data_IF_985790923698
#
_entry.id   IF_985790923698
#
_cell.length_a   1.000
_cell.length_b   1.000
_cell.length_c   1.000
_cell.angle_alpha   90.00
_cell.angle_beta   90.00
_cell.angle_gamma   90.00
#
_symmetry.space_group_name_H-M   'P 1'
#
loop_
_entity.id
_entity.type
_entity.pdbx_description
1 polymer ?
#
# COMPACT_ATOMS: atom_id res chain seq x y z
N UNK A 1 24.24 7.62 36.35
CA UNK A 1 23.02 6.87 36.98
C UNK A 1 23.09 5.80 36.12
N UNK A 2 23.00 4.26 36.49
CA UNK A 2 22.79 3.42 35.64
C UNK A 2 21.32 3.02 35.46
N UNK A 3 20.63 2.39 34.15
CA UNK A 3 19.08 2.94 34.38
C UNK A 3 18.47 0.65 33.79
N UNK A 4 18.08 0.21 34.92
CA UNK A 4 17.77 -0.53 34.73
C UNK A 4 16.15 -1.30 34.35
N UNK A 5 16.23 -1.75 33.24
CA UNK A 5 15.00 -2.03 32.18
C UNK A 5 14.32 -3.26 32.46
N UNK A 6 13.13 -3.14 32.93
CA UNK A 6 12.43 -4.31 33.50
C UNK A 6 11.36 -4.57 32.99
N UNK A 7 10.71 -5.90 32.79
CA UNK A 7 10.10 -6.78 32.50
C UNK A 7 8.53 -6.02 32.97
N UNK A 8 7.61 -5.49 32.31
CA UNK A 8 6.40 -5.62 32.87
C UNK A 8 5.44 -6.39 33.10
N UNK A 9 5.30 -7.44 32.58
CA UNK A 9 4.56 -8.38 32.67
C UNK A 9 5.20 -9.66 32.63
N UNK A 10 4.40 -11.10 33.05
CA UNK A 10 4.61 -12.20 32.84
C UNK A 10 5.02 -12.54 31.25
N UNK A 11 5.75 -12.98 30.95
CA UNK A 11 6.02 -13.25 29.11
C UNK A 11 7.05 -14.27 28.99
N UNK A 12 7.12 -14.73 27.67
CA UNK A 12 8.69 -15.24 27.30
C UNK A 12 9.78 -14.38 26.36
N UNK A 13 11.00 -14.24 26.70
CA UNK A 13 11.66 -13.73 25.75
C UNK A 13 11.81 -14.49 24.72
N UNK A 14 11.36 -13.91 23.06
CA UNK A 14 11.28 -14.36 21.99
C UNK A 14 12.20 -13.66 20.94
N UNK A 15 13.13 -12.59 21.60
CA UNK A 15 14.03 -12.28 20.75
C UNK A 15 14.71 -11.09 21.77
N UNK A 16 15.87 -10.96 21.64
CA UNK A 16 17.21 -10.45 22.39
C UNK A 16 17.75 -9.77 20.83
N UNK A 17 18.11 -8.62 21.10
CA UNK A 17 18.05 -7.79 19.66
C UNK A 17 19.51 -6.27 20.01
N UNK A 18 20.13 -6.93 21.30
CA UNK A 18 21.20 -6.17 21.89
C UNK A 18 22.17 -6.88 22.43
N UNK A 19 23.83 -6.39 22.50
CA UNK A 19 24.44 -6.92 23.30
C UNK A 19 24.75 -6.76 24.09
N UNK A 20 26.20 -6.86 25.58
CA UNK A 20 26.90 -5.54 25.82
C UNK A 20 27.72 -5.16 25.10
N UNK A 21 27.60 -3.88 25.08
CA UNK A 21 28.62 -2.65 24.96
C UNK A 21 28.32 -1.94 23.79
N UNK A 22 26.72 -2.50 23.42
CA UNK A 22 26.02 -2.00 22.23
C UNK A 22 25.70 -0.75 22.39
N UNK A 23 25.35 0.27 21.50
CA UNK A 23 25.36 1.72 21.82
C UNK A 23 23.75 1.85 21.25
N UNK A 24 22.72 2.40 22.10
CA UNK A 24 21.50 2.27 21.36
C UNK A 24 21.15 3.69 21.72
N UNK A 25 19.74 4.07 21.01
CA UNK A 25 19.42 5.39 20.89
C UNK A 25 18.17 4.99 21.96
N UNK A 26 17.39 6.43 22.30
CA UNK A 26 16.22 6.30 23.25
C UNK A 26 14.95 5.67 22.03
N UNK A 27 14.23 4.54 22.46
CA UNK A 27 13.42 3.89 21.52
C UNK A 27 13.78 2.97 20.78
N UNK A 28 14.80 2.63 21.33
CA UNK A 28 15.50 1.15 20.24
C UNK A 28 15.18 0.33 21.40
N UNK A 29 14.63 -0.49 20.22
CA UNK A 29 14.25 -1.90 20.52
C UNK A 29 15.23 -3.07 21.42
N UNK A 30 14.88 -3.51 22.46
CA UNK A 30 16.05 -4.35 23.36
C UNK A 30 15.94 -5.93 22.88
N UNK A 31 14.44 -5.83 23.51
CA UNK A 31 13.92 -7.19 23.65
C UNK A 31 12.97 -7.55 23.09
N UNK A 32 12.09 -8.48 22.48
CA UNK A 32 10.86 -8.81 21.89
C UNK A 32 10.47 -9.79 23.11
N UNK A 33 9.38 -9.61 24.03
CA UNK A 33 9.12 -10.66 25.05
C UNK A 33 7.23 -11.19 24.25
N UNK A 34 7.25 -12.47 24.72
CA UNK A 34 5.40 -13.36 23.91
C UNK A 34 4.72 -13.48 24.70
N UNK A 35 3.83 -13.29 24.91
CA UNK A 35 2.28 -13.30 26.14
C UNK A 35 1.04 -13.52 25.24
N UNK A 36 0.96 -14.76 25.21
CA UNK A 36 -0.33 -15.32 24.67
C UNK A 36 -0.21 -15.12 22.94
N UNK A 37 0.78 -15.47 22.34
CA UNK A 37 1.10 -15.12 21.03
C UNK A 37 1.19 -13.93 20.50
N UNK A 38 1.19 -12.88 21.38
CA UNK A 38 1.17 -11.35 21.25
C UNK A 38 2.84 -11.23 21.39
N UNK A 39 3.56 -10.26 20.61
CA UNK A 39 5.13 -9.65 20.66
C UNK A 39 4.70 -8.59 20.87
N UNK A 40 5.87 -8.39 22.22
CA UNK A 40 5.48 -7.12 22.99
C UNK A 40 7.35 -6.23 22.47
N UNK A 41 7.57 -5.06 22.43
CA UNK A 41 8.85 -4.35 21.80
C UNK A 41 9.19 -3.85 23.60
N UNK A 42 10.03 -3.91 24.65
CA UNK A 42 10.87 -3.45 25.33
C UNK A 42 11.45 -2.60 24.33
N UNK A 43 11.88 -1.45 24.56
CA UNK A 43 12.41 -0.18 23.78
C UNK A 43 13.06 0.88 25.02
N UNK A 44 14.74 0.77 24.62
CA UNK A 44 15.11 1.68 25.24
C UNK A 44 14.65 2.84 26.06
N UNK A 45 15.41 3.36 26.75
CA UNK A 45 13.96 4.69 27.88
C UNK A 45 14.91 5.84 27.23
N UNK A 46 16.21 5.74 27.58
CA UNK A 46 16.84 7.16 27.19
C UNK A 46 18.66 6.11 26.35
N UNK A 47 19.17 7.10 25.43
CA UNK A 47 20.07 6.82 25.02
C UNK A 47 21.71 6.28 25.35
N UNK A 48 22.27 5.17 25.30
CA UNK A 48 23.14 4.79 26.21
C UNK A 48 23.70 3.54 25.56
N UNK A 49 24.93 3.14 26.40
CA UNK A 49 25.04 1.73 26.40
C UNK A 49 24.30 0.66 27.39
N UNK A 50 24.68 -0.28 26.47
CA UNK A 50 24.46 -1.64 27.40
C UNK A 50 25.13 -2.28 28.59
N UNK A 51 25.02 -2.21 29.36
CA UNK A 51 26.58 -2.75 30.31
C UNK A 51 26.11 -4.13 30.76
N UNK A 52 24.67 -4.24 30.82
CA UNK A 52 24.40 -5.76 30.80
C UNK A 52 23.23 -6.44 30.03
N UNK A 53 23.20 -7.77 29.96
CA UNK A 53 21.67 -8.29 29.43
C UNK A 53 21.69 -9.52 30.34
N UNK A 54 20.37 -9.62 31.05
CA UNK A 54 20.41 -10.12 32.35
C UNK A 54 19.26 -11.55 31.97
N UNK A 55 19.10 -11.52 30.52
CA UNK A 55 17.92 -12.49 30.06
C UNK A 55 18.58 -13.82 28.72
N UNK A 56 18.11 -14.58 28.53
CA UNK A 56 18.59 -15.39 27.52
C UNK A 56 16.96 -15.55 26.69
N UNK A 57 17.20 -15.87 25.41
CA UNK A 57 15.94 -16.56 24.54
C UNK A 57 15.34 -17.35 25.29
N UNK A 58 14.07 -17.81 25.68
CA UNK A 58 13.09 -18.05 25.88
C UNK A 58 12.84 -18.74 27.49
N UNK A 59 13.46 -17.50 28.11
CA UNK A 59 13.60 -17.13 29.67
C UNK A 59 11.76 -16.95 29.84
N UNK A 60 11.39 -17.76 30.79
CA UNK A 60 10.15 -17.34 31.38
C UNK A 60 10.37 -15.72 32.29
N UNK A 61 9.85 -15.01 32.25
CA UNK A 61 10.30 -13.57 32.61
C UNK A 61 8.61 -13.05 33.71
N UNK A 62 8.76 -12.24 34.89
CA UNK A 62 7.82 -12.03 35.70
C UNK A 62 7.96 -10.37 35.47
N UNK A 63 6.64 -9.63 35.93
CA UNK A 63 6.63 -8.76 36.31
C UNK A 63 7.92 -8.03 36.96
N UNK A 64 8.67 -6.69 36.81
CA UNK A 64 9.91 -6.74 37.85
C UNK A 64 10.82 -6.64 37.29
N UNK A 65 11.11 -8.34 36.56
CA UNK A 65 12.55 -9.00 36.88
C UNK A 65 13.46 -8.06 35.70
N UNK A 66 14.57 -7.73 36.11
CA UNK A 66 15.34 -6.83 35.45
C UNK A 66 16.01 -7.76 33.99
N UNK A 67 15.89 -6.56 32.80
CA UNK A 67 15.79 -7.57 31.31
C UNK A 67 17.27 -7.03 31.38
N UNK A 68 17.57 -5.19 31.19
CA UNK A 68 18.97 -5.04 30.46
C UNK A 68 19.46 -3.27 31.63
N UNK A 69 20.68 -3.91 31.80
CA UNK A 69 21.24 -2.73 32.34
C UNK A 69 22.06 -1.54 31.20
N UNK A 70 21.64 -0.27 31.70
CA UNK A 70 21.83 0.62 30.27
C UNK A 70 22.41 1.94 31.14
N UNK A 71 23.53 2.13 30.24
CA UNK A 71 24.14 3.63 31.49
C UNK A 71 24.29 4.37 30.25
N UNK A 72 23.06 5.57 30.59
CA UNK A 72 23.14 7.06 29.86
C UNK A 72 24.07 7.40 29.48
N UNK A 73 24.37 7.63 27.71
CA UNK A 73 25.56 8.17 27.27
C UNK A 73 24.84 8.86 25.95
N UNK A 74 25.81 10.00 25.97
CA UNK A 74 25.15 10.42 24.53
C UNK A 74 25.65 9.96 23.39
N UNK A 75 24.57 9.83 22.42
CA UNK A 75 24.70 8.59 21.31
C UNK A 75 24.59 9.26 19.94
N UNK A 76 25.06 9.97 19.18
CA UNK A 76 24.98 10.75 17.97
C UNK A 76 23.57 10.04 17.48
N UNK A 77 22.22 10.40 16.96
CA UNK A 77 21.47 10.21 16.82
C UNK A 77 21.68 9.35 14.97
N UNK A 78 22.95 9.75 14.83
CA UNK A 78 23.35 9.26 13.05
C UNK A 78 23.31 7.82 12.65
N UNK A 79 24.08 7.43 13.76
CA UNK A 79 24.68 6.24 13.27
C UNK A 79 24.38 4.94 13.52
N UNK A 80 22.76 5.15 14.27
CA UNK A 80 21.79 3.82 14.08
C UNK A 80 20.22 3.60 13.76
N UNK A 81 20.44 4.93 13.15
CA UNK A 81 19.06 4.29 12.78
C UNK A 81 19.45 3.80 11.24
N UNK A 82 20.43 3.54 10.62
CA UNK A 82 20.86 2.67 9.09
C UNK A 82 21.12 1.12 9.31
N UNK A 83 21.24 0.79 10.21
CA UNK A 83 21.48 -0.78 10.55
C UNK A 83 19.59 -1.35 10.91
N UNK A 84 18.98 -0.44 11.24
CA UNK A 84 17.95 -1.41 12.15
C UNK A 84 16.88 -1.43 10.87
N UNK A 85 16.69 -2.79 10.86
CA UNK A 85 15.32 -3.15 9.90
C UNK A 85 15.25 -2.71 8.36
N UNK A 86 15.91 -3.03 7.37
CA UNK A 86 15.58 -2.96 6.16
C UNK A 86 14.39 -4.41 6.06
N UNK A 87 13.51 -3.75 5.83
CA UNK A 87 12.54 -4.70 5.37
C UNK A 87 12.18 -4.70 4.00
N UNK A 88 12.53 -5.83 3.92
CA UNK A 88 12.60 -6.02 1.72
C UNK A 88 11.45 -6.07 1.82
N UNK A 89 10.32 -6.82 2.37
CA UNK A 89 9.10 -6.48 2.19
C UNK A 89 8.43 -5.28 1.86
N UNK A 90 9.13 -4.14 2.71
CA UNK A 90 8.56 -2.99 2.65
C UNK A 90 9.62 -2.14 1.35
N UNK A 91 10.82 -2.49 0.98
CA UNK A 91 11.29 -2.12 0.01
C UNK A 91 10.39 -2.86 -1.17
N UNK A 92 10.04 -3.96 -1.38
CA UNK A 92 9.26 -4.03 -2.57
C UNK A 92 7.98 -3.89 -2.75
N UNK A 93 7.23 -3.27 -1.39
CA UNK A 93 6.39 -2.64 -1.29
C UNK A 93 6.19 -1.27 -2.54
N UNK A 94 7.32 -0.41 -1.91
CA UNK A 94 7.79 0.64 -2.53
C UNK A 94 8.20 0.78 -3.57
N UNK A 95 8.77 0.08 -4.06
CA UNK A 95 9.38 -0.22 -5.81
C UNK A 95 8.16 -0.61 -6.51
N UNK A 96 7.08 -1.12 -6.21
CA UNK A 96 5.59 -1.60 -6.35
C UNK A 96 4.33 -0.17 -6.64
N UNK A 97 5.02 0.54 -5.50
CA UNK A 97 4.29 1.64 -5.52
C UNK A 97 4.94 2.58 -6.50
N UNK A 98 6.27 3.01 -7.05
CA UNK A 98 6.99 3.58 -7.60
C UNK A 98 6.50 3.45 -8.99
N UNK A 99 5.86 2.05 -9.58
CA UNK A 99 5.32 1.64 -10.65
C UNK A 99 4.43 1.74 -10.86
N UNK A 100 3.29 2.20 -10.11
CA UNK A 100 2.40 2.40 -10.64
C UNK A 100 2.35 4.15 -10.68
N UNK A 101 2.97 4.91 -10.40
CA UNK A 101 3.05 6.01 -10.37
C UNK A 101 3.51 6.84 -12.06
N UNK A 102 3.37 7.66 -12.01
CA UNK A 102 3.88 7.93 -13.64
C UNK A 102 5.13 8.99 -13.46
N UNK A 103 5.49 8.91 -12.24
CA UNK A 103 7.65 8.95 -12.29
C UNK A 103 8.37 7.66 -12.39
N UNK A 104 7.47 6.27 -12.00
CA UNK A 104 7.70 5.01 -12.81
C UNK A 104 7.81 4.68 -13.97
N UNK A 105 6.68 6.05 -14.81
CA UNK A 105 6.43 5.29 -16.29
C UNK A 105 6.97 6.61 -17.43
N UNK A 106 7.79 7.37 -17.21
CA UNK A 106 8.41 8.58 -17.86
C UNK A 106 8.60 8.21 -19.40
N UNK A 107 8.47 6.93 -20.16
CA UNK A 107 8.18 7.08 -21.45
C UNK A 107 7.21 6.66 -21.83
N UNK A 108 6.32 5.96 -20.92
CA UNK A 108 4.60 6.18 -21.44
C UNK A 108 4.27 7.72 -21.09
N UNK A 109 4.60 8.39 -19.91
CA UNK A 109 3.69 9.99 -19.93
C UNK A 109 4.18 10.36 -21.24
N UNK A 110 5.53 10.50 -21.23
CA UNK A 110 6.40 11.14 -21.99
C UNK A 110 5.48 11.61 -23.80
N UNK A 111 5.41 9.71 -24.34
CA UNK A 111 4.60 9.05 -25.04
C UNK A 111 3.10 10.10 -24.98
N UNK A 112 2.13 10.08 -24.07
CA UNK A 112 1.01 10.17 -23.95
C UNK A 112 0.80 11.96 -24.13
N UNK A 113 1.73 12.57 -23.52
CA UNK A 113 1.69 13.98 -23.50
C UNK A 113 2.49 14.49 -24.71
N UNK A 114 3.15 13.83 -25.42
CA UNK A 114 3.33 14.20 -27.45
C UNK A 114 2.32 13.97 -27.88
N UNK A 115 1.12 13.63 -27.83
CA UNK A 115 -0.04 13.41 -28.42
C UNK A 115 -1.11 14.09 -27.98
N UNK A 116 -0.99 15.11 -26.78
CA UNK A 116 -2.18 15.95 -26.10
C UNK A 116 -2.66 15.52 -25.15
N UNK A 117 -2.27 14.26 -24.62
CA UNK A 117 -3.23 13.63 -23.72
C UNK A 117 -2.41 13.95 -22.27
N UNK A 118 -3.41 13.66 -21.40
CA UNK A 118 -3.46 13.78 -20.09
C UNK A 118 -3.00 12.37 -19.67
N UNK A 119 -2.44 11.93 -18.44
CA UNK A 119 -2.73 10.75 -17.95
C UNK A 119 -3.82 10.44 -16.84
N UNK A 120 -4.04 9.46 -16.55
CA UNK A 120 -5.10 9.13 -15.61
C UNK A 120 -5.29 10.05 -14.41
N UNK A 121 -3.41 9.72 -13.62
CA UNK A 121 -3.33 10.05 -12.57
C UNK A 121 -3.51 11.72 -12.68
N UNK A 122 -2.99 12.34 -13.48
CA UNK A 122 -3.32 13.81 -13.85
C UNK A 122 -4.27 14.22 -13.83
N UNK A 123 -5.60 13.46 -14.13
CA UNK A 123 -6.89 13.88 -13.85
C UNK A 123 -7.19 13.74 -12.13
N UNK A 124 -6.98 12.42 -11.83
CA UNK A 124 -7.27 12.24 -10.47
C UNK A 124 -6.60 13.64 -9.09
N UNK A 125 -5.33 14.02 -9.86
CA UNK A 125 -4.84 14.75 -8.64
C UNK A 125 -5.30 16.02 -9.52
N UNK A 126 -5.61 16.84 -10.47
CA UNK A 126 -6.68 17.74 -10.75
C UNK A 126 -8.04 17.84 -10.22
N UNK A 127 -8.60 16.73 -10.13
CA UNK A 127 -10.01 16.45 -9.17
C UNK A 127 -10.05 16.95 -8.05
N UNK A 128 -8.97 16.45 -7.73
CA UNK A 128 -9.27 16.12 -5.75
C UNK A 128 -8.26 17.62 -4.97
N UNK A 129 -8.78 17.49 -4.11
CA UNK A 129 -8.37 18.27 -3.24
C UNK A 129 -6.92 17.89 -2.35
N UNK A 130 -5.73 18.69 -2.72
CA UNK A 130 -3.98 18.10 -2.68
C UNK A 130 -4.25 17.62 -0.98
N UNK A 131 -3.94 16.00 -1.49
CA UNK A 131 -3.15 15.10 -0.47
C UNK A 131 -4.86 14.57 -0.09
N UNK A 132 -5.94 14.76 -0.67
CA UNK A 132 -7.27 14.48 0.08
C UNK A 132 -7.52 12.80 -0.34
N UNK A 133 -7.05 12.20 -2.06
CA UNK A 133 -7.31 11.17 -2.58
C UNK A 133 -6.88 9.84 -1.50
N UNK A 134 -7.45 8.86 -1.44
CA UNK A 134 -7.10 7.59 -1.31
C UNK A 134 -7.39 6.66 -2.48
N UNK A 135 -6.26 5.60 -2.73
CA UNK A 135 -6.40 5.08 -3.98
C UNK A 135 -6.61 3.67 -3.68
N UNK A 136 -7.72 2.88 -4.10
CA UNK A 136 -7.58 1.51 -4.16
C UNK A 136 -7.42 0.28 -4.94
N UNK A 137 -6.84 -0.54 -4.61
CA UNK A 137 -6.05 -1.54 -5.10
C UNK A 137 -4.75 -1.27 -6.18
N UNK A 138 -4.27 0.18 -6.04
CA UNK A 138 -3.39 0.27 -7.04
C UNK A 138 -2.43 -0.96 -7.30
N UNK A 139 -1.94 -1.74 -6.41
CA UNK A 139 -0.86 -2.85 -6.63
C UNK A 139 -1.41 -4.10 -7.62
N UNK A 140 -2.86 -3.80 -7.57
CA UNK A 140 -3.32 -4.69 -8.56
C UNK A 140 -2.77 -4.93 -10.25
N UNK A 141 -2.69 -5.92 -10.73
CA UNK A 141 -2.56 -6.80 -12.35
C UNK A 141 -3.25 -7.53 -12.85
N UNK A 142 -3.40 -6.80 -14.13
CA UNK A 142 -4.27 -8.11 -14.74
C UNK A 142 -4.14 -9.45 -14.80
N UNK A 143 -5.43 -10.06 -14.69
CA UNK A 143 -5.13 -11.78 -14.44
C UNK A 143 -4.77 -12.33 -15.67
N UNK A 144 -3.69 -12.44 -15.83
CA UNK A 144 -2.63 -13.43 -16.74
C UNK A 144 -1.57 -14.11 -16.60
N UNK A 145 -1.62 -14.10 -14.91
CA UNK A 145 -0.47 -15.10 -14.63
C UNK A 145 0.07 -16.53 -15.29
N UNK A 146 -1.13 -16.97 -15.69
CA UNK A 146 -1.17 -18.24 -16.02
C UNK A 146 0.17 -18.19 -17.64
N UNK A 147 0.10 -16.88 -18.08
CA UNK A 147 1.01 -16.71 -19.41
C UNK A 147 2.06 -15.43 -19.08
N UNK A 148 1.99 -15.16 -17.97
CA UNK A 148 2.81 -14.46 -18.11
C UNK A 148 3.86 -14.15 -16.71
N UNK A 149 4.75 -13.85 -16.78
CA UNK A 149 5.49 -13.58 -15.22
C UNK A 149 4.86 -12.74 -14.62
N UNK A 150 5.35 -12.70 -13.06
CA UNK A 150 4.21 -11.53 -11.87
C UNK A 150 5.20 -10.09 -12.36
N UNK A 151 6.39 -10.37 -12.84
CA UNK A 151 7.25 -8.80 -12.47
C UNK A 151 6.91 -8.35 -14.16
N UNK A 152 6.60 -9.23 -15.59
CA UNK A 152 6.19 -8.75 -16.17
C UNK A 152 4.79 -7.72 -16.12
N UNK A 153 3.92 -8.69 -15.46
CA UNK A 153 2.63 -7.94 -14.97
C UNK A 153 2.80 -6.72 -13.87
N UNK A 154 3.73 -6.62 -13.12
CA UNK A 154 3.92 -5.26 -12.48
C UNK A 154 4.28 -4.03 -13.46
N UNK A 155 4.89 -4.38 -14.30
CA UNK A 155 5.59 -3.43 -15.34
C UNK A 155 4.68 -2.84 -16.29
N UNK A 156 3.39 -3.69 -16.52
CA UNK A 156 2.96 -3.48 -18.23
C UNK A 156 1.43 -3.24 -17.40
N UNK A 157 0.68 -3.65 -16.44
CA UNK A 157 -0.78 -3.87 -15.95
C UNK A 157 -0.97 -2.98 -14.53
N UNK A 158 -0.12 -2.28 -14.43
CA UNK A 158 -0.22 -1.59 -13.10
C UNK A 158 -1.52 -0.62 -13.05
N UNK A 159 -2.68 -1.15 -11.43
CA UNK A 159 -3.57 -1.04 -11.76
C UNK A 159 -4.62 -1.72 -12.22
N UNK A 160 -4.32 -2.75 -12.68
CA UNK A 160 -5.28 -3.04 -14.22
C UNK A 160 -5.84 -2.64 -14.99
N UNK A 161 -4.92 -1.26 -15.34
CA UNK A 161 -5.67 0.12 -15.65
C UNK A 161 -6.61 0.31 -16.12
N UNK A 162 -7.12 1.06 -14.19
CA UNK A 162 -8.03 1.70 -13.87
C UNK A 162 -7.28 2.19 -12.43
N UNK A 163 -7.62 3.58 -12.31
CA UNK A 163 -7.35 4.22 -11.03
C UNK A 163 -8.63 4.59 -10.06
N UNK A 164 -8.69 3.66 -8.95
CA UNK A 164 -9.85 4.06 -8.35
C UNK A 164 -9.70 4.68 -6.89
N UNK A 165 -10.58 5.07 -6.31
CA UNK A 165 -10.21 5.73 -4.49
C UNK A 165 -11.02 6.77 -4.66
N UNK A 166 -11.37 7.34 -3.17
CA UNK A 166 -12.18 8.73 -2.52
C UNK A 166 -11.28 9.29 -2.53
N UNK A 167 -11.71 10.90 -1.93
CA UNK A 167 -10.94 11.79 -1.61
C UNK A 167 -12.09 12.85 -1.62
N UNK A 168 -11.67 14.22 -1.53
CA UNK A 168 -12.66 15.75 -1.58
C UNK A 168 -12.24 16.32 -2.72
N UNK A 169 -13.40 17.20 -3.37
CA UNK A 169 -13.33 17.75 -4.25
C UNK A 169 -14.45 18.77 -3.91
N UNK A 170 -13.45 20.43 -3.69
CA UNK A 170 -13.47 21.16 -2.94
C UNK A 170 -14.54 20.92 -1.56
N UNK A 171 -13.69 20.18 -0.44
CA UNK A 171 -13.93 19.82 0.65
C UNK A 171 -15.24 18.55 0.85
N UNK A 172 -15.43 18.17 -0.54
CA UNK A 172 -17.24 17.32 -0.53
C UNK A 172 -16.15 16.08 -0.61
N UNK A 173 -16.97 15.00 0.35
CA UNK A 173 -16.18 13.26 -0.20
C UNK A 173 -17.02 13.22 -1.42
N UNK A 174 -15.76 12.88 -2.56
CA UNK A 174 -16.17 12.28 -3.43
C UNK A 174 -15.37 10.89 -4.02
N UNK A 175 -16.67 9.87 -4.76
CA UNK A 175 -15.65 8.56 -5.00
C UNK A 175 -15.05 9.13 -6.90
N UNK A 176 -14.20 8.48 -7.21
CA UNK A 176 -13.38 8.79 -8.70
C UNK A 176 -12.87 7.15 -9.40
N UNK A 177 -12.88 7.20 -10.78
CA UNK A 177 -12.25 6.31 -11.55
C UNK A 177 -11.94 7.24 -12.83
N UNK A 178 -10.74 6.84 -12.90
CA UNK A 178 -10.36 7.53 -14.32
C UNK A 178 -9.17 5.66 -14.90
N UNK A 179 -9.78 5.43 -15.83
CA UNK A 179 -9.29 4.50 -17.16
C UNK A 179 -7.68 5.19 -17.51
N UNK A 180 -6.89 3.95 -17.35
CA UNK A 180 -5.41 4.25 -18.05
C UNK A 180 -5.44 3.70 -19.17
N UNK A 181 -5.29 4.24 -20.04
CA UNK A 181 -4.71 4.11 -21.34
C UNK A 181 -3.82 3.56 -21.54
N UNK A 182 -2.62 4.27 -20.84
CA UNK A 182 -1.30 3.67 -20.81
C UNK A 182 -0.99 1.99 -20.62
N UNK A 183 -2.45 1.66 -19.58
CA UNK A 183 -2.19 0.06 -19.31
C UNK A 183 -3.10 -0.47 -20.17
N UNK A 184 -2.69 -1.20 -21.29
CA UNK A 184 -3.08 -2.42 -22.74
C UNK A 184 -4.39 -1.50 -23.12
N UNK A 185 -4.19 -0.43 -23.71
CA UNK A 185 -5.04 0.96 -24.49
C UNK A 185 -6.32 0.69 -23.72
N UNK A 186 -6.42 0.63 -22.52
CA UNK A 186 -7.87 1.10 -21.28
C UNK A 186 -8.43 -0.12 -21.35
N UNK A 187 -8.01 -1.15 -21.89
CA UNK A 187 -8.53 -2.04 -21.94
C UNK A 187 -9.38 -2.68 -20.75
N UNK A 188 -10.67 -3.40 -20.30
CA UNK A 188 -11.07 -3.45 -19.51
C UNK A 188 -11.47 -4.95 -19.31
N UNK A 189 -10.20 -5.52 -18.17
CA UNK A 189 -10.07 -6.82 -17.64
C UNK A 189 -10.64 -7.09 -16.14
N UNK A 190 -10.40 -8.36 -15.89
CA UNK A 190 -11.00 -8.60 -14.44
C UNK A 190 -10.84 -8.20 -13.10
N UNK A 191 -9.77 -7.98 -12.85
CA UNK A 191 -9.23 -6.57 -11.47
C UNK A 191 -9.86 -5.23 -11.96
N UNK A 192 -9.92 -4.76 -13.01
CA UNK A 192 -10.44 -3.60 -13.51
C UNK A 192 -11.88 -3.62 -13.25
N UNK A 193 -12.82 -4.36 -13.88
CA UNK A 193 -13.78 -4.21 -12.92
C UNK A 193 -14.32 -5.22 -11.20
N UNK A 194 -13.34 -5.67 -10.95
CA UNK A 194 -13.68 -5.87 -9.63
C UNK A 194 -13.30 -4.29 -8.98
N UNK A 195 -12.44 -3.73 -9.54
CA UNK A 195 -11.71 -2.19 -8.65
C UNK A 195 -13.30 -1.74 -9.02
N UNK A 196 -14.03 -1.48 -10.23
CA UNK A 196 -14.75 -0.25 -9.91
C UNK A 196 -16.52 -1.15 -9.77
N UNK A 197 -16.37 -2.13 -9.05
CA UNK A 197 -17.43 -2.98 -8.55
C UNK A 197 -17.23 -2.42 -6.73
N UNK A 198 -16.00 -2.96 -6.47
CA UNK A 198 -16.20 -2.53 -5.04
C UNK A 198 -16.12 -0.82 -4.55
N UNK A 199 -15.65 0.69 -5.90
CA UNK A 199 -16.06 1.47 -5.60
C UNK A 199 -17.29 1.91 -5.59
N UNK A 200 -18.19 1.60 -6.91
CA UNK A 200 -19.44 1.54 -6.71
C UNK A 200 -20.75 1.07 -5.64
N UNK A 201 -19.74 0.34 -5.03
CA UNK A 201 -20.49 -0.49 -3.55
C UNK A 201 -20.41 0.84 -2.53
N UNK A 202 -18.72 0.95 -2.58
CA UNK A 202 -17.95 1.99 -1.51
C UNK A 202 -19.06 3.45 -1.51
N UNK A 203 -18.92 3.88 -2.56
CA UNK A 203 -19.61 4.98 -3.36
C UNK A 203 -20.92 5.36 -2.77
N UNK A 204 -21.96 4.19 -2.62
CA UNK A 204 -23.49 3.93 -2.92
C UNK A 204 -23.47 3.61 -1.52
N UNK A 205 -23.08 2.69 -0.25
CA UNK A 205 -22.49 2.98 1.14
C UNK A 205 -22.92 4.11 1.86
N UNK A 206 -22.11 5.09 1.10
CA UNK A 206 -21.07 6.28 1.76
C UNK A 206 -22.46 7.58 0.96
N UNK A 207 -23.34 7.23 0.17
CA UNK A 207 -24.24 8.18 -0.62
C UNK A 207 -22.90 9.34 -1.35
N UNK A 208 -21.45 8.70 -1.85
CA UNK A 208 -20.98 9.67 -2.23
C UNK A 208 -21.33 9.88 -3.84
N UNK A 209 -20.93 11.11 -4.58
CA UNK A 209 -21.17 11.84 -5.44
C UNK A 209 -19.53 10.56 -6.39
N UNK A 210 -19.95 10.56 -7.77
CA UNK A 210 -19.32 9.61 -8.23
C UNK A 210 -18.88 10.28 -9.90
N UNK A 211 -17.78 10.46 -10.39
CA UNK A 211 -16.70 10.80 -10.91
C UNK A 211 -16.64 9.76 -11.49
N UNK A 212 -16.22 9.51 -12.78
CA UNK A 212 -15.61 8.28 -14.03
C UNK A 212 -14.70 9.38 -15.54
N UNK A 213 -13.64 9.21 -15.46
CA UNK A 213 -12.68 9.36 -16.24
C UNK A 213 -12.34 8.52 -17.66
N UNK A 214 -13.51 8.01 -18.46
CA UNK A 214 -13.61 7.08 -19.58
C UNK A 214 -12.96 7.65 -20.49
N UNK A 215 -12.18 6.33 -20.75
CA UNK A 215 -11.28 6.15 -22.17
C UNK A 215 -10.99 4.73 -22.26
N UNK A 216 -10.66 4.58 -23.29
CA UNK A 216 -10.27 2.94 -23.75
C UNK A 216 -10.83 2.07 -24.73
N UNK A 217 -10.64 0.94 -24.71
CA UNK A 217 -10.79 -0.16 -25.79
C UNK A 217 -11.78 -1.04 -25.55
N UNK A 218 -12.73 -1.06 -24.32
CA UNK A 218 -13.59 -2.15 -23.74
C UNK A 218 -13.09 -3.53 -23.55
N UNK A 219 -13.65 -4.36 -23.37
CA UNK A 219 -13.71 -5.59 -22.76
C UNK A 219 -12.29 -6.29 -22.94
N UNK A 220 -11.26 -6.88 -22.01
CA UNK A 220 -10.27 -7.64 -22.66
C UNK A 220 -10.37 -8.78 -22.68
N UNK A 221 -10.45 -9.23 -23.42
CA UNK A 221 -10.55 -11.49 -23.49
C UNK A 221 -9.85 -12.40 -23.14
N UNK A 222 -8.57 -11.30 -22.35
CA UNK A 222 -7.37 -12.30 -22.06
C UNK A 222 -6.79 -12.13 -20.97
N UNK A 223 -7.57 -12.66 -19.65
CA UNK A 223 -7.43 -12.20 -18.63
C UNK A 223 -7.80 -14.30 -18.32
N UNK A 224 -6.47 -14.95 -18.42
CA UNK A 224 -6.81 -16.52 -18.56
C UNK A 224 -6.87 -16.94 -17.02
N UNK A 225 -6.86 -16.64 -15.85
CA UNK A 225 -6.50 -16.70 -14.99
C UNK A 225 -8.14 -16.89 -14.19
N UNK A 226 -8.71 -16.54 -14.78
CA UNK A 226 -10.49 -16.74 -14.23
C UNK A 226 -11.13 -17.66 -15.63
N UNK A 227 -11.72 -18.07 -14.98
CA UNK A 227 -12.69 -19.33 -16.67
C UNK A 227 -13.63 -18.36 -17.05
N UNK A 228 -14.03 -17.41 -15.91
CA UNK A 228 -15.46 -16.82 -16.27
C UNK A 228 -15.68 -15.96 -16.76
N UNK A 229 -14.07 -15.36 -17.30
CA UNK A 229 -14.20 -14.20 -18.31
C UNK A 229 -13.71 -14.27 -19.76
N UNK A 230 -14.31 -15.35 -20.03
CA UNK A 230 -14.27 -16.69 -21.56
C UNK A 230 -15.96 -16.01 -22.61
N UNK A 231 -16.05 -14.95 -23.37
CA UNK A 231 -17.12 -15.13 -24.10
C UNK A 231 -18.17 -15.07 -23.98
N UNK A 232 -18.77 -16.17 -23.03
CA UNK A 232 -20.56 -16.81 -23.00
C UNK A 232 -20.84 -16.23 -21.08
N UNK A 233 -19.78 -15.79 -20.37
CA UNK A 233 -20.02 -15.40 -19.64
C UNK A 233 -19.59 -13.81 -18.59
N UNK A 234 -20.27 -12.83 -19.42
CA UNK A 234 -20.02 -11.49 -19.57
C UNK A 234 -20.77 -10.74 -18.14
N UNK A 235 -20.57 -11.86 -17.30
CA UNK A 235 -21.16 -11.22 -16.14
C UNK A 235 -20.51 -9.95 -15.48
N UNK A 236 -20.41 -8.83 -16.59
CA UNK A 236 -19.98 -7.63 -16.12
C UNK A 236 -20.76 -7.07 -15.27
N UNK A 237 -20.92 -7.08 -14.09
CA UNK A 237 -21.78 -6.19 -12.90
C UNK A 237 -21.36 -5.07 -12.94
N UNK A 238 -20.46 -4.26 -12.99
CA UNK A 238 -20.06 -2.81 -12.68
C UNK A 238 -20.74 -1.99 -13.65
N UNK A 239 -21.30 -2.09 -15.07
CA UNK A 239 -22.29 -1.25 -15.30
C UNK A 239 -23.94 -0.83 -14.93
N UNK A 240 -23.97 -2.45 -14.59
CA UNK A 240 -25.34 -2.62 -14.14
C UNK A 240 -25.07 -1.70 -12.67
N UNK A 241 -24.44 -2.20 -11.69
CA UNK A 241 -24.27 -1.52 -10.97
C UNK A 241 -24.21 0.24 -10.57
N UNK A 242 -23.33 0.41 -11.77
CA UNK A 242 -23.04 2.16 -12.15
C UNK A 242 -24.63 2.75 -12.53
N UNK A 243 -25.38 1.99 -13.24
CA UNK A 243 -26.63 2.28 -13.72
C UNK A 243 -27.40 1.86 -12.66
N UNK A 244 -27.50 1.61 -11.96
CA UNK A 244 -28.26 1.27 -10.76
C UNK A 244 -27.80 2.28 -8.95
N UNK A 245 -26.96 2.62 -9.61
CA UNK A 245 -26.47 3.76 -8.21
C UNK A 245 -27.19 5.14 -8.26
N UNK A 246 -28.10 5.30 -7.59
CA UNK A 246 -28.91 6.98 -7.20
C UNK A 246 -28.55 8.01 -7.12
N UNK A 247 -26.65 8.07 -6.58
CA UNK A 247 -25.98 9.04 -6.16
C UNK A 247 -25.59 9.83 -7.32
N UNK A 248 -25.57 10.98 -7.48
CA UNK A 248 -24.82 11.77 -8.70
C UNK A 248 -23.89 11.65 -9.34
N UNK A 249 -23.69 11.03 -10.59
CA UNK A 249 -23.15 10.33 -11.64
C UNK A 249 -22.06 11.32 -12.59
N UNK A 250 -21.19 11.61 -12.89
CA UNK A 250 -20.33 12.82 -14.08
C UNK A 250 -19.28 11.81 -14.92
N UNK A 251 -19.87 11.96 -15.93
CA UNK A 251 -19.19 10.67 -16.56
C UNK A 251 -18.27 12.30 -17.69
N UNK A 252 -16.64 12.13 -17.30
CA UNK A 252 -15.72 12.88 -18.51
C UNK A 252 -15.04 11.98 -19.43
N UNK A 253 -15.28 12.44 -21.02
CA UNK A 253 -14.65 11.26 -21.72
C UNK A 253 -13.20 12.00 -22.06
N UNK A 254 -12.19 11.34 -21.36
CA UNK A 254 -11.08 11.38 -21.16
C UNK A 254 -10.04 11.58 -22.74
N UNK A 255 -10.26 10.57 -23.41
CA UNK A 255 -9.99 10.21 -24.73
C UNK A 255 -10.88 9.56 -25.55
N UNK A 256 -10.47 8.29 -26.37
CA UNK A 256 -10.97 7.68 -27.35
C UNK A 256 -11.81 6.60 -26.29
N UNK A 257 -13.07 6.56 -26.80
CA UNK A 257 -13.55 5.51 -25.44
C UNK A 257 -14.77 4.61 -26.72
N UNK A 258 -14.79 3.06 -26.35
CA UNK A 258 -15.56 2.54 -27.43
C UNK A 258 -16.46 1.98 -26.43
#
# INVERSE_FOLDING_TARGET
MTIIIKAESAAIVSEIRVKEGDRVSVGAVLVITELMKMQHEICASESGVISAVHVALGDELCGGMPLITLEPARVDSEILMDKAYARPDFAEFETRMELVSDGGRPDAVARRHARGGRTARENIEDLFDAGSFTEYGALAVAAQRIRRPLAELHERTQGDGIICGTGLVAGQPTAAMAVDYMVLAGTQGFNHHRKMDRLIELAGRNNLPMVLFAEGGGGRPNDYDVEQMMAAWLNVGSFRHFAAYKGRKIGIVAGFCF
#
